data_IF_042667339314
#
_entry.id   IF_042667339314
#
_cell.length_a   1.000
_cell.length_b   1.000
_cell.length_c   1.000
_cell.angle_alpha   90.00
_cell.angle_beta   90.00
_cell.angle_gamma   90.00
#
_symmetry.space_group_name_H-M   'P 1'
#
loop_
_entity.id
_entity.type
_entity.pdbx_description
1 polymer ?
#
# COMPACT_ATOMS: atom_id res chain seq x y z
N UNK A 1 49.30 -54.97 9.77
CA UNK A 1 49.76 -53.06 9.34
C UNK A 1 48.54 -52.96 9.22
N UNK A 2 47.49 -52.46 9.73
CA UNK A 2 46.20 -51.56 9.55
C UNK A 2 46.26 -50.79 8.49
N UNK A 3 45.37 -50.56 7.32
CA UNK A 3 44.71 -49.09 6.82
C UNK A 3 44.53 -47.85 7.87
N UNK A 4 45.03 -47.11 7.72
CA UNK A 4 45.09 -45.85 8.24
C UNK A 4 43.59 -45.11 7.17
N UNK A 5 42.67 -45.37 8.26
CA UNK A 5 41.18 -44.55 7.18
C UNK A 5 41.41 -43.20 7.54
N UNK A 6 41.64 -42.00 6.50
CA UNK A 6 41.55 -41.00 6.65
C UNK A 6 40.19 -40.47 6.63
N UNK A 7 40.32 -39.84 8.28
CA UNK A 7 39.11 -39.18 8.92
C UNK A 7 38.19 -37.86 8.15
N UNK A 8 37.72 -38.39 7.46
CA UNK A 8 36.35 -37.60 6.37
C UNK A 8 36.60 -36.22 7.82
N UNK A 9 37.28 -34.93 8.18
CA UNK A 9 36.84 -33.96 8.67
C UNK A 9 35.38 -33.63 7.68
N UNK A 10 34.34 -33.09 8.87
CA UNK A 10 32.69 -33.20 8.47
C UNK A 10 33.32 -31.38 7.87
N UNK A 11 33.12 -31.32 6.25
CA UNK A 11 33.05 -29.61 6.27
C UNK A 11 32.12 -28.85 6.97
N UNK A 12 32.36 -28.38 8.28
CA UNK A 12 31.80 -27.07 8.76
C UNK A 12 31.14 -26.09 7.33
N UNK A 13 29.77 -26.48 7.24
CA UNK A 13 29.48 -25.66 6.62
C UNK A 13 30.08 -24.36 7.20
N UNK A 14 30.35 -23.37 6.44
CA UNK A 14 30.38 -21.72 6.75
C UNK A 14 29.22 -21.40 7.25
N UNK A 15 29.27 -20.84 8.30
CA UNK A 15 27.99 -19.97 8.37
C UNK A 15 28.17 -18.82 7.15
N UNK A 16 27.42 -18.75 7.10
CA UNK A 16 26.37 -17.80 5.57
C UNK A 16 26.25 -16.68 6.29
N UNK A 17 27.20 -15.58 6.18
CA UNK A 17 26.97 -14.28 6.73
C UNK A 17 25.44 -14.23 6.66
N UNK A 18 24.50 -13.42 7.51
CA UNK A 18 23.69 -12.91 7.08
C UNK A 18 23.54 -11.76 5.91
N UNK A 19 24.37 -11.20 5.79
CA UNK A 19 24.88 -9.88 4.68
C UNK A 19 24.86 -10.98 3.34
N UNK A 20 25.49 -12.43 3.26
CA UNK A 20 25.75 -13.15 2.17
C UNK A 20 24.49 -13.90 2.06
N UNK A 21 23.68 -13.17 2.62
CA UNK A 21 22.09 -14.42 2.37
C UNK A 21 21.67 -13.88 1.80
N UNK A 22 20.92 -13.98 0.19
CA UNK A 22 20.04 -13.25 -0.49
C UNK A 22 18.48 -13.30 -0.10
N UNK A 23 18.47 -12.17 -0.24
CA UNK A 23 17.23 -11.62 0.44
C UNK A 23 15.86 -12.51 0.50
N UNK A 24 15.21 -12.81 1.12
CA UNK A 24 13.66 -14.11 1.02
C UNK A 24 12.95 -13.12 -0.24
N UNK A 25 12.44 -13.50 -1.21
CA UNK A 25 12.04 -13.67 -2.55
C UNK A 25 10.32 -12.98 -1.76
N UNK A 26 10.28 -13.54 -0.44
CA UNK A 26 9.23 -12.46 0.57
C UNK A 26 7.34 -13.22 0.21
N UNK A 27 7.27 -14.15 -0.89
CA UNK A 27 6.17 -14.83 -1.16
C UNK A 27 5.82 -15.60 -0.13
N UNK A 28 5.01 -15.48 1.20
CA UNK A 28 4.66 -16.37 1.76
C UNK A 28 2.74 -16.00 1.56
N UNK A 29 2.14 -17.09 1.09
CA UNK A 29 0.49 -16.42 1.32
C UNK A 29 0.00 -16.97 2.80
N UNK A 30 -0.98 -15.82 2.87
CA UNK A 30 -1.81 -15.60 4.47
C UNK A 30 -2.87 -15.99 4.09
N UNK A 31 -3.67 -16.74 4.97
CA UNK A 31 -5.37 -16.21 4.67
C UNK A 31 -5.71 -15.28 4.58
N UNK A 32 -6.85 -14.57 4.24
CA UNK A 32 -7.51 -13.26 3.59
C UNK A 32 -8.42 -13.81 4.73
N UNK A 33 -8.73 -14.41 6.24
CA UNK A 33 -9.28 -14.49 6.75
C UNK A 33 -8.67 -14.00 8.08
N UNK A 34 -7.32 -14.03 8.23
CA UNK A 34 -6.40 -13.83 9.23
C UNK A 34 -6.46 -12.66 9.25
N UNK A 35 -6.11 -11.82 8.01
CA UNK A 35 -5.87 -10.06 7.47
C UNK A 35 -7.32 -9.98 7.65
N UNK A 36 -8.62 -10.34 7.61
CA UNK A 36 -9.74 -9.53 7.80
C UNK A 36 -10.06 -9.03 9.13
N UNK A 37 -9.74 -10.54 10.19
CA UNK A 37 -10.19 -10.59 12.02
C UNK A 37 -8.57 -9.51 12.20
N UNK A 38 -7.49 -9.27 11.96
CA UNK A 38 -6.57 -8.68 12.51
C UNK A 38 -7.27 -7.18 12.56
N UNK A 39 -7.71 -6.61 10.86
CA UNK A 39 -8.26 -5.53 10.66
C UNK A 39 -9.42 -4.93 11.03
N UNK A 40 -10.62 -6.02 11.70
CA UNK A 40 -11.72 -5.70 12.14
C UNK A 40 -11.28 -5.40 13.66
N UNK A 41 -10.47 -6.36 14.31
CA UNK A 41 -10.10 -5.59 15.84
C UNK A 41 -9.29 -4.16 15.49
N UNK A 42 -8.06 -3.98 14.70
CA UNK A 42 -7.55 -2.62 14.88
C UNK A 42 -8.82 -1.78 14.52
N UNK A 43 -9.93 -2.01 13.63
CA UNK A 43 -10.55 -0.67 13.66
C UNK A 43 -11.56 -0.32 14.87
N UNK A 44 -12.17 -2.02 15.59
CA UNK A 44 -12.68 -1.89 17.08
C UNK A 44 -11.65 -1.23 18.09
N UNK A 45 -10.51 -1.57 17.97
CA UNK A 45 -9.48 -1.24 19.01
C UNK A 45 -9.48 0.53 18.91
N UNK A 46 -9.08 1.07 17.60
CA UNK A 46 -9.17 2.61 17.00
C UNK A 46 -10.74 3.13 17.60
N UNK A 47 -12.14 2.47 17.18
CA UNK A 47 -13.15 3.41 18.02
C UNK A 47 -13.45 3.20 19.37
N UNK A 48 -12.39 2.14 19.96
CA UNK A 48 -12.64 2.58 21.08
C UNK A 48 -12.00 3.60 21.87
N UNK A 49 -11.73 4.21 21.65
CA UNK A 49 -10.44 5.30 21.75
C UNK A 49 -10.55 6.97 21.26
N UNK A 50 -11.49 7.31 20.21
CA UNK A 50 -12.09 8.08 19.46
C UNK A 50 -13.76 8.63 20.05
N UNK A 51 -13.66 9.43 19.83
CA UNK A 51 -15.18 9.70 20.32
C UNK A 51 -15.74 10.61 18.68
N UNK A 52 -15.48 10.63 17.81
CA UNK A 52 -15.91 11.23 16.40
C UNK A 52 -15.86 10.00 15.04
N UNK A 53 -16.63 9.42 14.31
CA UNK A 53 -16.35 9.38 13.20
C UNK A 53 -15.44 9.51 12.37
N UNK A 54 -15.38 11.22 12.14
CA UNK A 54 -13.74 11.59 11.48
C UNK A 54 -12.13 10.94 12.42
N UNK A 55 -12.42 11.53 13.49
CA UNK A 55 -11.06 11.06 14.63
C UNK A 55 -10.80 9.50 14.07
N UNK A 56 -12.00 8.85 14.04
CA UNK A 56 -11.72 7.20 13.35
C UNK A 56 -11.29 6.83 12.05
N UNK A 57 -11.36 7.98 11.13
CA UNK A 57 -11.03 7.86 10.10
C UNK A 57 -9.70 8.45 9.98
N UNK A 58 -9.52 10.09 10.21
CA UNK A 58 -7.92 10.29 10.68
C UNK A 58 -6.78 9.05 11.18
N UNK A 59 -7.30 8.02 12.44
CA UNK A 59 -6.52 7.04 12.88
C UNK A 59 -6.36 6.13 12.11
N UNK A 60 -7.18 5.69 11.43
CA UNK A 60 -7.26 4.40 10.65
C UNK A 60 -6.22 5.49 9.26
N UNK A 61 -6.56 6.25 8.44
CA UNK A 61 -5.70 7.07 8.02
C UNK A 61 -4.21 7.02 8.19
N UNK A 62 -3.90 7.08 9.37
CA UNK A 62 -2.52 7.24 9.89
C UNK A 62 -1.26 6.12 9.50
N UNK A 63 -2.64 5.16 10.64
CA UNK A 63 -1.88 3.39 10.74
C UNK A 63 -1.85 3.21 8.66
N UNK A 64 -2.42 3.47 8.58
CA UNK A 64 -2.65 3.11 6.51
C UNK A 64 -1.12 3.88 5.61
N UNK A 65 -0.76 5.26 6.59
CA UNK A 65 -0.13 5.95 5.73
C UNK A 65 2.08 4.91 6.33
N UNK A 66 1.54 4.68 7.59
CA UNK A 66 3.13 3.75 8.06
C UNK A 66 3.21 2.51 6.99
N UNK A 67 1.55 1.41 6.57
CA UNK A 67 1.95 1.03 6.14
C UNK A 67 2.86 1.09 4.33
N UNK A 68 1.57 2.00 4.13
CA UNK A 68 2.52 2.64 3.12
C UNK A 68 3.85 2.83 2.67
N UNK A 69 4.58 3.97 4.01
CA UNK A 69 5.71 3.81 3.94
C UNK A 69 6.70 2.81 3.82
N UNK A 70 6.13 1.26 4.45
CA UNK A 70 6.90 0.75 4.39
C UNK A 70 7.02 -0.48 3.08
N UNK A 71 5.78 -0.44 2.63
CA UNK A 71 5.56 -1.18 1.35
C UNK A 71 6.32 -0.35 0.45
N UNK A 72 6.66 0.33 0.06
CA UNK A 72 7.47 1.35 -1.28
C UNK A 72 9.23 0.99 -1.40
N UNK A 73 9.26 1.08 -0.34
CA UNK A 73 11.02 0.61 -0.23
C UNK A 73 10.86 -0.55 -0.50
N UNK A 74 10.17 -1.94 0.20
CA UNK A 74 10.44 -3.20 -0.18
C UNK A 74 10.21 -3.37 -1.41
N UNK A 75 8.94 -2.51 -2.42
CA UNK A 75 9.09 -2.91 -3.38
C UNK A 75 9.81 -2.48 -4.28
N UNK A 76 10.67 -1.41 -4.71
CA UNK A 76 11.74 -1.22 -4.82
C UNK A 76 12.89 -1.94 -5.02
N UNK A 77 13.41 -2.41 -3.74
CA UNK A 77 14.46 -3.17 -3.69
C UNK A 77 14.15 -4.75 -4.41
N UNK A 78 12.84 -4.96 -4.35
CA UNK A 78 12.79 -6.06 -4.30
C UNK A 78 12.44 -6.61 -6.25
N UNK A 79 11.18 -5.68 -6.18
CA UNK A 79 10.42 -6.17 -7.61
C UNK A 79 11.01 -5.54 -9.17
N UNK A 80 11.85 -3.90 -8.50
CA UNK A 80 12.06 -3.17 -9.64
C UNK A 80 13.50 -2.31 -10.01
N UNK A 81 14.61 -3.15 -9.28
CA UNK A 81 15.80 -2.90 -9.90
C UNK A 81 16.37 -1.33 -9.11
N UNK A 82 15.25 -0.62 -8.03
CA UNK A 82 15.67 0.27 -7.84
C UNK A 82 15.29 1.41 -8.81
N UNK A 83 14.43 1.13 -10.03
CA UNK A 83 14.22 2.52 -11.09
C UNK A 83 12.59 2.99 -10.03
N UNK A 84 12.72 4.26 -10.27
CA UNK A 84 11.34 4.95 -9.57
C UNK A 84 11.29 5.86 -10.64
N UNK A 85 9.41 5.56 -10.32
CA UNK A 85 8.64 6.58 -11.59
C UNK A 85 8.78 8.01 -11.01
N UNK A 86 9.12 8.96 -12.47
CA UNK A 86 9.45 10.29 -12.52
C UNK A 86 7.82 10.83 -13.11
N UNK A 87 7.13 10.35 -13.77
CA UNK A 87 5.60 10.84 -14.48
C UNK A 87 5.12 10.34 -13.46
N UNK A 88 3.70 11.64 -13.60
CA UNK A 88 2.74 11.39 -12.15
C UNK A 88 1.71 10.21 -13.01
N UNK A 89 1.41 10.14 -14.14
CA UNK A 89 0.56 9.38 -15.31
C UNK A 89 1.10 7.86 -14.87
N UNK A 90 2.74 7.79 -14.89
CA UNK A 90 3.14 6.30 -14.46
C UNK A 90 2.86 5.24 -13.06
N UNK A 91 3.08 6.54 -12.18
CA UNK A 91 2.75 6.82 -10.67
C UNK A 91 1.68 6.30 -10.43
N UNK A 92 0.27 7.33 -10.95
CA UNK A 92 -0.72 6.98 -10.63
C UNK A 92 -0.85 5.23 -11.60
N UNK A 93 -0.75 5.00 -12.46
CA UNK A 93 -1.27 3.58 -12.97
C UNK A 93 -0.16 2.50 -11.82
N UNK A 94 1.12 3.06 -11.69
CA UNK A 94 1.72 1.86 -10.47
C UNK A 94 0.55 1.73 -9.22
N UNK A 95 0.43 2.59 -8.72
CA UNK A 95 -0.93 2.79 -8.14
C UNK A 95 -2.03 1.70 -7.94
N UNK A 96 -2.63 2.07 -9.38
CA UNK A 96 -3.85 1.55 -9.50
C UNK A 96 -3.51 0.13 -9.88
N UNK A 97 -2.83 -0.70 -10.26
CA UNK A 97 -2.43 -1.58 -11.06
C UNK A 97 -1.52 -2.83 -9.72
N UNK A 98 -0.15 -2.16 -9.21
CA UNK A 98 0.75 -2.79 -8.54
C UNK A 98 0.82 -3.21 -7.46
N UNK A 99 0.30 -1.77 -6.66
CA UNK A 99 -0.25 -1.71 -5.23
C UNK A 99 -1.35 -2.28 -5.13
N UNK A 100 -2.25 -1.65 -5.45
CA UNK A 100 -3.64 -1.92 -5.91
C UNK A 100 -3.41 -3.64 -5.48
N UNK A 101 -3.24 -4.58 -6.34
CA UNK A 101 -3.03 -6.27 -6.67
C UNK A 101 -1.89 -6.68 -5.58
N UNK A 102 -1.43 -5.82 -5.14
CA UNK A 102 -0.57 -6.32 -3.74
C UNK A 102 -1.26 -6.76 -3.03
N UNK A 103 -1.95 -5.51 -2.51
CA UNK A 103 -2.69 -5.16 -0.98
C UNK A 103 -4.07 -6.21 -1.64
N UNK A 104 -4.78 -5.99 -2.54
CA UNK A 104 -6.26 -6.60 -2.63
C UNK A 104 -6.17 -8.13 -3.88
N UNK A 105 -5.13 -8.43 -4.22
CA UNK A 105 -4.90 -9.36 -5.66
C UNK A 105 -5.85 -8.90 -6.98
N UNK A 106 -6.31 -7.65 -6.97
CA UNK A 106 -6.62 -7.16 -8.38
C UNK A 106 -6.58 -5.84 -7.92
N UNK A 107 -6.58 -5.39 -9.82
CA UNK A 107 -5.97 -3.77 -10.01
C UNK A 107 -7.25 -2.78 -9.32
N UNK A 108 -7.22 -2.20 -9.26
CA UNK A 108 -8.12 -1.19 -9.02
C UNK A 108 -9.30 -1.01 -10.43
N UNK A 109 -10.58 -0.94 -10.08
CA UNK A 109 -11.59 -0.82 -11.13
C UNK A 109 -11.27 0.50 -12.32
N UNK A 110 -10.98 1.62 -11.69
CA UNK A 110 -10.99 2.78 -12.37
C UNK A 110 -9.76 3.75 -11.65
N UNK A 111 -9.45 4.78 -12.78
CA UNK A 111 -8.35 5.56 -13.04
C UNK A 111 -8.97 6.71 -13.34
N UNK A 112 -9.44 7.95 -13.16
CA UNK A 112 -10.62 8.97 -13.97
C UNK A 112 -9.52 10.10 -13.19
N UNK A 113 -9.31 11.28 -13.83
CA UNK A 113 -8.84 12.13 -14.18
C UNK A 113 -10.53 13.47 -13.78
N UNK A 114 -9.52 14.80 -12.79
CA UNK A 114 -11.31 15.63 -12.83
C UNK A 114 -11.16 16.35 -13.93
N UNK A 115 -12.58 16.52 -14.34
CA UNK A 115 -12.76 17.94 -15.51
C UNK A 115 -12.26 19.14 -15.00
N UNK A 116 -12.54 19.31 -14.05
CA UNK A 116 -12.22 20.49 -13.49
C UNK A 116 -11.15 21.07 -12.53
N UNK A 117 -10.52 20.36 -12.22
CA UNK A 117 -8.80 20.33 -11.40
C UNK A 117 -8.04 19.32 -12.00
N UNK A 118 -6.92 19.76 -12.30
CA UNK A 118 -6.04 19.21 -12.97
C UNK A 118 -5.49 18.29 -12.24
N UNK A 119 -5.46 18.84 -10.18
CA UNK A 119 -4.71 18.24 -9.63
C UNK A 119 -5.34 17.22 -9.25
N UNK A 120 -6.73 17.22 -9.32
CA UNK A 120 -7.19 15.87 -8.73
C UNK A 120 -7.83 14.95 -9.65
N UNK A 121 -7.32 13.15 -9.39
CA UNK A 121 -7.36 11.80 -9.61
C UNK A 121 -8.48 11.52 -8.79
N UNK A 122 -8.86 10.52 -9.42
CA UNK A 122 -9.76 9.70 -8.57
C UNK A 122 -9.72 8.06 -8.91
N UNK A 123 -9.25 7.36 -7.81
CA UNK A 123 -9.26 5.72 -7.68
C UNK A 123 -10.91 5.57 -7.33
N UNK A 124 -10.80 4.68 -8.32
CA UNK A 124 -12.51 4.26 -7.99
C UNK A 124 -12.80 2.60 -7.48
N UNK A 125 -13.13 1.96 -6.84
CA UNK A 125 -13.72 0.91 -6.58
C UNK A 125 -15.39 0.63 -6.26
N UNK A 126 -15.98 0.02 -7.06
CA UNK A 126 -16.98 -0.62 -6.92
C UNK A 126 -17.28 -1.16 -5.35
N UNK A 127 -16.72 -2.27 -5.41
CA UNK A 127 -16.40 -3.25 -3.97
C UNK A 127 -14.93 -3.27 -3.34
N UNK A 128 -14.81 -2.65 -2.80
CA UNK A 128 -13.66 -2.26 -1.80
C UNK A 128 -13.35 -3.86 -0.87
N UNK A 129 -12.67 -4.48 -0.77
CA UNK A 129 -12.21 -5.61 0.12
C UNK A 129 -11.72 -5.16 1.11
N UNK A 130 -11.51 -4.16 2.21
CA UNK A 130 -11.34 -3.66 3.15
C UNK A 130 -12.56 -3.49 4.04
N UNK A 131 -13.95 -2.89 3.28
CA UNK A 131 -15.23 -3.03 3.88
C UNK A 131 -15.66 -4.64 3.79
N UNK A 132 -15.05 -5.39 3.13
CA UNK A 132 -15.84 -7.17 3.12
C UNK A 132 -15.73 -7.57 4.24
N UNK A 133 -14.07 -6.84 4.91
CA UNK A 133 -13.70 -7.78 5.99
C UNK A 133 -13.85 -7.20 7.47
N UNK A 134 -15.33 -6.61 7.17
CA UNK A 134 -15.66 -5.57 8.95
C UNK A 134 -17.14 -5.84 8.68
N UNK A 135 -17.86 -6.10 9.65
CA UNK A 135 -19.30 -6.30 9.85
C UNK A 135 -19.46 -4.76 10.49
N UNK A 136 -19.66 -3.71 9.62
CA UNK A 136 -19.83 -2.49 9.98
C UNK A 136 -21.79 -2.56 11.20
N UNK A 137 -21.25 -2.08 12.31
CA UNK A 137 -22.86 -2.17 13.06
C UNK A 137 -23.50 -1.21 12.38
N UNK A 138 -25.02 -1.85 12.32
CA UNK A 138 -26.26 -1.20 11.32
C UNK A 138 -26.61 0.07 11.76
N UNK A 139 -26.29 0.44 12.83
CA UNK A 139 -26.37 2.11 13.59
C UNK A 139 -24.95 2.95 13.11
N UNK A 140 -24.38 2.50 12.35
CA UNK A 140 -23.31 3.74 11.86
C UNK A 140 -22.62 3.74 10.30
N UNK A 141 -23.71 3.52 9.79
CA UNK A 141 -23.74 3.64 8.17
C UNK A 141 -22.63 4.45 7.48
N UNK A 142 -22.07 5.45 8.26
CA UNK A 142 -21.33 6.30 7.35
C UNK A 142 -20.05 6.01 8.01
N UNK A 143 -19.27 4.80 8.66
CA UNK A 143 -17.97 4.24 8.75
C UNK A 143 -17.33 3.76 7.50
N UNK A 144 -16.05 4.50 7.10
CA UNK A 144 -15.66 4.23 5.31
C UNK A 144 -14.36 3.61 6.17
N UNK A 145 -14.06 2.17 6.30
CA UNK A 145 -12.71 2.30 6.57
C UNK A 145 -11.68 2.03 5.65
N UNK A 146 -12.29 2.62 3.95
CA UNK A 146 -11.29 3.08 2.62
C UNK A 146 -10.29 3.85 3.36
N UNK A 147 -10.65 5.24 4.32
CA UNK A 147 -9.33 5.71 4.80
C UNK A 147 -8.31 5.15 5.26
N UNK A 148 -7.91 3.99 5.79
CA UNK A 148 -6.74 3.25 5.83
C UNK A 148 -6.42 2.74 4.39
N UNK A 149 -7.16 2.54 3.56
CA UNK A 149 -6.37 2.57 1.85
C UNK A 149 -5.69 3.96 1.73
N UNK A 150 -6.67 5.10 2.31
CA UNK A 150 -6.26 6.16 1.53
C UNK A 150 -4.54 6.73 2.21
N UNK A 151 -4.79 6.46 3.34
CA UNK A 151 -3.61 6.43 3.86
C UNK A 151 -2.55 5.66 3.19
N UNK A 152 -2.32 4.51 2.55
CA UNK A 152 -1.65 3.81 2.17
C UNK A 152 -1.46 4.24 1.10
N UNK A 153 -2.05 5.12 0.40
CA UNK A 153 -1.91 5.43 -1.26
C UNK A 153 -1.33 6.89 -1.00
N UNK A 154 -1.47 7.35 -0.18
CA UNK A 154 -1.00 8.98 0.32
C UNK A 154 0.39 9.09 0.73
N UNK A 155 0.94 8.15 1.43
CA UNK A 155 2.18 7.56 2.24
C UNK A 155 2.80 7.15 0.79
N UNK A 156 2.48 6.02 -0.04
CA UNK A 156 3.04 6.00 -1.71
C UNK A 156 3.47 7.18 -2.40
N UNK A 157 2.38 7.47 -2.54
CA UNK A 157 2.70 8.87 -3.71
C UNK A 157 3.55 9.74 -2.89
N UNK A 158 3.17 10.28 -1.80
CA UNK A 158 4.36 11.40 -0.69
C UNK A 158 5.51 10.95 -1.07
N UNK A 159 5.77 9.35 -0.52
CA UNK A 159 7.08 9.14 -0.67
C UNK A 159 7.68 8.49 -1.68
N UNK A 160 7.03 8.37 -3.00
CA UNK A 160 7.98 8.69 -4.58
C UNK A 160 7.94 10.02 -4.78
N UNK A 161 7.64 11.10 -4.31
CA UNK A 161 8.02 12.08 -4.78
C UNK A 161 6.89 13.33 -5.48
N UNK A 162 5.64 12.13 -5.17
CA UNK A 162 4.23 13.13 -5.33
C UNK A 162 3.11 13.33 -4.07
N UNK A 163 3.77 14.67 -3.48
CA UNK A 163 2.95 14.19 -2.53
C UNK A 163 1.42 15.07 -2.57
N UNK A 164 0.53 14.94 -2.03
CA UNK A 164 -0.87 14.96 -1.96
C UNK A 164 -1.57 14.42 -0.81
N UNK A 165 -2.85 14.63 -1.14
CA UNK A 165 -4.12 14.24 0.00
C UNK A 165 -4.22 13.40 -0.26
N UNK A 166 -5.13 12.13 -0.02
CA UNK A 166 -5.67 11.42 -0.58
C UNK A 166 -7.00 11.23 0.90
N UNK A 167 -8.22 11.30 -0.12
CA UNK A 167 -9.33 11.06 1.02
C UNK A 167 -10.61 9.89 0.45
N UNK A 168 -11.24 9.16 0.97
CA UNK A 168 -12.00 8.30 0.98
C UNK A 168 -13.10 8.79 1.00
N UNK A 169 -13.97 8.46 -0.50
CA UNK A 169 -16.01 8.86 -0.34
C UNK A 169 -16.24 7.64 -0.84
N UNK A 170 -17.85 7.57 -0.75
CA UNK A 170 -19.10 6.79 -1.37
C UNK A 170 -19.15 7.63 -2.15
N UNK A 171 -18.78 7.05 -3.22
CA UNK A 171 -19.08 7.76 -4.79
C UNK A 171 -18.69 6.59 -5.65
N UNK A 172 -19.60 6.43 -6.51
CA UNK A 172 -19.62 5.17 -7.73
C UNK A 172 -18.92 3.79 -7.14
N UNK A 173 -19.44 3.78 -5.43
CA UNK A 173 -18.79 2.65 -4.88
C UNK A 173 -17.96 3.19 -3.83
N UNK A 174 -16.63 3.13 -3.87
CA UNK A 174 -15.45 3.88 -2.92
C UNK A 174 -14.88 4.55 -3.73
N UNK A 175 -15.00 5.62 -3.50
CA UNK A 175 -13.94 6.94 -4.30
C UNK A 175 -12.65 7.17 -3.53
N UNK A 176 -11.39 7.31 -4.18
CA UNK A 176 -10.24 7.70 -3.22
C UNK A 176 -9.93 8.81 -4.03
N UNK A 177 -10.06 9.97 -3.33
CA UNK A 177 -9.80 11.28 -4.28
C UNK A 177 -8.01 11.73 -4.27
N UNK A 178 -7.42 11.89 -4.79
CA UNK A 178 -6.16 11.87 -4.83
C UNK A 178 -5.65 13.72 -5.57
N UNK A 179 -5.18 14.72 -4.56
CA UNK A 179 -5.56 15.97 -4.96
C UNK A 179 -3.94 16.40 -4.66
N UNK A 180 -3.42 16.15 -5.94
CA UNK A 180 -1.61 16.94 -5.60
C UNK A 180 -1.40 18.47 -5.67
N UNK A 181 -0.28 18.08 -4.77
CA UNK A 181 0.69 19.74 -4.81
C UNK A 181 0.74 20.52 -6.03
N UNK A 182 0.15 21.97 -6.25
CA UNK A 182 0.70 22.75 -7.58
C UNK A 182 1.83 22.05 -8.21
N UNK A 183 2.73 22.16 -7.47
CA UNK A 183 4.27 21.95 -7.84
C UNK A 183 4.69 20.59 -8.92
N UNK A 184 3.69 19.46 -8.31
CA UNK A 184 3.82 18.31 -8.65
C UNK A 184 3.42 18.33 -9.96
N UNK A 185 2.07 19.22 -10.69
CA UNK A 185 1.56 19.14 -11.97
C UNK A 185 2.52 20.02 -12.47
N UNK A 186 3.08 21.15 -12.20
CA UNK A 186 4.13 22.20 -12.76
C UNK A 186 5.20 21.16 -13.30
N UNK A 187 5.55 20.27 -12.49
CA UNK A 187 7.12 19.94 -12.54
C UNK A 187 6.72 18.76 -13.95
N UNK A 188 5.51 17.84 -13.58
CA UNK A 188 5.03 16.85 -14.88
C UNK A 188 4.76 17.78 -16.15
N UNK A 189 3.94 18.70 -16.32
CA UNK A 189 4.21 19.29 -17.43
C UNK A 189 5.76 19.75 -17.92
N UNK A 190 6.58 20.10 -17.34
CA UNK A 190 7.93 20.34 -17.70
C UNK A 190 8.77 19.17 -18.21
N UNK A 191 8.57 18.55 -17.70
CA UNK A 191 8.76 16.99 -18.16
C UNK A 191 8.19 16.25 -19.61
N UNK A 192 7.16 17.12 -19.42
CA UNK A 192 6.46 16.57 -21.45
C UNK A 192 6.78 17.10 -22.43
N UNK A 193 7.03 18.30 -22.00
CA UNK A 193 7.82 19.26 -23.18
C UNK A 193 8.98 18.83 -23.45
N UNK A 194 10.02 17.88 -22.47
CA UNK A 194 11.25 17.41 -23.03
C UNK A 194 10.73 15.75 -24.35
#
# INVERSE_FOLDING_TARGET
MEKLEALKISSMRPRSNILDRPLSKGKSEVSQSIVALLFSEIVQYSQSRVFTVPELQTRLHDLGQDVGTRIIDLYFVRERSSKRETKLTQMLLFVKTTVWKNLFGKEAEKLEHANDDERTYYIIEKEPLVNTFISVPKDKGSLNCANFTAGIVEAVLTNCGFPCKVTAHWHKGTTYMVKFEDFVIARDKQMEEK
#
